data_IF_451078267216
#
_entry.id   IF_451078267216
#
_cell.length_a   1.000
_cell.length_b   1.000
_cell.length_c   1.000
_cell.angle_alpha   90.00
_cell.angle_beta   90.00
_cell.angle_gamma   90.00
#
_symmetry.space_group_name_H-M   'P 1'
#
loop_
_entity.id
_entity.type
_entity.pdbx_description
1 polymer ?
#
# COMPACT_ATOMS: atom_id res chain seq x y z
N UNK A 1 -23.92 5.02 -28.97
CA UNK A 1 -23.27 5.80 -28.19
C UNK A 1 -21.91 5.03 -27.71
N UNK A 2 -20.76 5.08 -27.92
CA UNK A 2 -19.67 4.32 -27.46
C UNK A 2 -18.89 4.98 -26.28
N UNK A 3 -19.23 4.65 -24.81
CA UNK A 3 -18.55 5.18 -24.11
C UNK A 3 -17.00 5.07 -23.90
N UNK A 4 -15.66 5.68 -24.32
CA UNK A 4 -14.70 6.11 -23.93
C UNK A 4 -13.87 5.06 -22.43
N UNK A 5 -13.40 4.15 -22.44
CA UNK A 5 -12.21 3.96 -21.85
C UNK A 5 -11.14 5.17 -21.86
N UNK A 6 -11.26 5.91 -20.87
CA UNK A 6 -10.12 7.04 -20.46
C UNK A 6 -9.36 6.74 -19.04
N UNK A 7 -8.47 5.71 -18.95
CA UNK A 7 -8.12 5.76 -17.66
C UNK A 7 -6.49 5.82 -17.56
N UNK A 8 -5.21 6.66 -16.87
CA UNK A 8 -4.54 6.78 -16.76
C UNK A 8 -3.48 7.58 -17.60
N UNK A 9 -4.33 8.62 -18.26
CA UNK A 9 -3.93 9.82 -18.92
C UNK A 9 -3.35 11.15 -17.87
N UNK A 10 -3.52 11.17 -16.89
CA UNK A 10 -3.72 12.11 -16.01
C UNK A 10 -2.11 12.49 -15.54
N UNK A 11 -0.92 12.05 -16.46
CA UNK A 11 0.89 11.78 -16.51
C UNK A 11 1.42 12.88 -17.59
N UNK A 12 1.29 14.15 -17.35
CA UNK A 12 2.04 14.95 -18.29
C UNK A 12 1.81 15.50 -19.56
N UNK A 13 1.25 16.51 -19.72
CA UNK A 13 0.69 17.03 -21.04
C UNK A 13 2.32 17.69 -21.75
N UNK A 14 3.13 16.79 -22.54
CA UNK A 14 3.97 17.73 -23.56
C UNK A 14 4.06 17.74 -24.98
N UNK A 15 4.54 17.83 -26.02
CA UNK A 15 3.87 17.54 -27.68
C UNK A 15 4.44 16.65 -28.07
N UNK A 16 4.16 15.54 -29.00
CA UNK A 16 5.06 14.43 -30.07
C UNK A 16 5.67 14.57 -30.87
N UNK A 17 6.66 14.00 -30.37
CA UNK A 17 7.79 13.88 -31.78
C UNK A 17 8.02 12.75 -31.91
N UNK A 18 8.14 11.86 -33.27
CA UNK A 18 8.21 11.03 -33.69
C UNK A 18 9.04 10.13 -33.41
N UNK A 19 8.37 8.69 -32.99
CA UNK A 19 9.53 7.59 -32.33
C UNK A 19 10.32 6.39 -33.55
N UNK A 20 11.74 6.70 -33.68
CA UNK A 20 12.44 5.89 -33.87
C UNK A 20 12.50 4.09 -33.20
N UNK A 21 12.34 3.01 -34.29
CA UNK A 21 12.43 1.71 -33.56
C UNK A 21 14.04 1.73 -32.43
N UNK A 22 13.80 1.22 -31.47
CA UNK A 22 15.09 1.34 -30.62
C UNK A 22 15.59 -0.07 -30.97
N UNK A 23 17.21 -0.16 -31.35
CA UNK A 23 17.79 -1.21 -31.26
C UNK A 23 17.86 -1.34 -29.69
N UNK A 24 17.45 -2.90 -29.38
CA UNK A 24 17.94 -3.19 -27.89
C UNK A 24 19.21 -3.86 -27.81
N UNK A 25 20.29 -3.15 -27.47
CA UNK A 25 21.55 -3.46 -27.24
C UNK A 25 21.81 -4.13 -26.25
N UNK A 26 22.54 -5.26 -25.77
CA UNK A 26 23.14 -5.96 -25.04
C UNK A 26 22.80 -6.10 -23.89
N UNK A 27 23.24 -7.27 -23.39
CA UNK A 27 22.78 -8.36 -22.08
C UNK A 27 22.86 -7.34 -21.00
N UNK A 28 21.55 -7.02 -20.27
CA UNK A 28 20.74 -6.69 -18.54
C UNK A 28 22.00 -7.73 -18.45
N UNK A 29 22.93 -6.90 -17.19
CA UNK A 29 23.79 -7.45 -16.36
C UNK A 29 22.40 -7.59 -15.10
N UNK A 30 22.38 -8.74 -14.11
CA UNK A 30 21.50 -8.64 -13.26
C UNK A 30 22.38 -8.87 -11.55
N UNK A 31 22.22 -8.19 -10.77
CA UNK A 31 22.52 -8.54 -9.40
C UNK A 31 22.61 -9.78 -9.17
N UNK A 32 21.92 -10.63 -9.51
CA UNK A 32 21.51 -11.90 -8.93
C UNK A 32 22.06 -12.93 -9.58
N UNK A 33 22.98 -12.26 -10.95
CA UNK A 33 23.77 -13.15 -12.03
C UNK A 33 25.08 -13.08 -10.90
N UNK A 34 25.63 -12.40 -10.46
CA UNK A 34 26.40 -12.11 -9.63
C UNK A 34 26.72 -13.15 -7.93
N UNK A 35 27.75 -14.23 -8.15
CA UNK A 35 27.78 -15.28 -6.66
C UNK A 35 27.93 -14.70 -5.68
N UNK A 36 27.29 -14.97 -4.70
CA UNK A 36 27.23 -13.92 -3.46
C UNK A 36 27.01 -12.54 -3.01
N UNK A 37 25.87 -11.86 -4.39
CA UNK A 37 25.40 -10.79 -4.33
C UNK A 37 24.28 -10.61 -3.13
N UNK A 38 23.43 -12.32 -2.67
CA UNK A 38 22.23 -12.19 -2.20
C UNK A 38 21.13 -12.14 -2.70
N UNK A 39 21.18 -11.60 -4.07
CA UNK A 39 19.68 -11.44 -5.13
C UNK A 39 19.84 -12.82 -5.36
N UNK A 40 20.38 -13.55 -5.67
CA UNK A 40 20.22 -15.19 -6.37
C UNK A 40 18.89 -15.64 -5.12
N UNK A 41 19.35 -15.49 -3.95
CA UNK A 41 18.30 -16.18 -3.56
C UNK A 41 16.61 -15.10 -3.23
N UNK A 42 16.23 -13.94 -4.13
CA UNK A 42 14.75 -13.19 -4.37
C UNK A 42 14.67 -14.03 -5.72
N UNK A 43 15.91 -14.14 -6.83
CA UNK A 43 15.35 -14.41 -8.02
C UNK A 43 14.68 -16.11 -8.06
N UNK A 44 15.64 -17.28 -7.27
CA UNK A 44 15.27 -18.17 -6.54
C UNK A 44 13.66 -18.06 -6.06
N UNK A 45 13.50 -17.63 -5.31
CA UNK A 45 11.91 -17.30 -4.70
C UNK A 45 11.10 -16.75 -5.88
N UNK A 46 11.21 -15.78 -6.17
CA UNK A 46 10.88 -15.42 -7.60
C UNK A 46 10.59 -16.69 -8.91
N UNK A 47 11.62 -17.18 -8.97
CA UNK A 47 11.25 -18.10 -10.33
C UNK A 47 10.55 -19.63 -9.74
N UNK A 48 10.72 -19.93 -8.12
CA UNK A 48 9.40 -20.58 -7.52
C UNK A 48 8.30 -19.99 -7.64
N UNK A 49 8.15 -18.88 -7.26
CA UNK A 49 6.64 -17.90 -7.22
C UNK A 49 6.11 -17.91 -8.30
N UNK A 50 6.46 -17.62 -9.22
CA UNK A 50 6.26 -17.39 -10.77
C UNK A 50 6.55 -18.35 -11.82
N UNK A 51 7.63 -19.07 -11.49
CA UNK A 51 7.17 -20.68 -12.53
C UNK A 51 8.12 -19.97 -13.46
N UNK A 52 7.42 -20.64 -14.70
CA UNK A 52 7.71 -19.94 -16.10
C UNK A 52 7.21 -18.25 -16.50
N UNK A 53 6.82 -18.13 -15.52
CA UNK A 53 6.32 -16.48 -15.65
C UNK A 53 7.67 -15.41 -15.20
N UNK A 54 8.38 -15.90 -14.50
CA UNK A 54 9.94 -14.88 -14.50
C UNK A 54 10.48 -14.65 -15.91
N UNK A 55 9.98 -13.73 -16.21
CA UNK A 55 10.41 -13.49 -17.50
C UNK A 55 11.80 -12.15 -17.33
N UNK A 56 12.68 -12.00 -18.17
CA UNK A 56 13.48 -10.78 -18.41
C UNK A 56 12.66 -9.62 -18.55
N UNK A 57 13.39 -8.82 -18.19
CA UNK A 57 13.43 -7.15 -18.22
C UNK A 57 12.46 -6.31 -19.69
N UNK A 58 12.94 -6.59 -20.50
CA UNK A 58 12.95 -6.80 -21.99
C UNK A 58 11.72 -7.62 -22.74
N UNK A 59 11.49 -8.79 -22.49
CA UNK A 59 10.20 -9.60 -22.45
C UNK A 59 9.24 -9.09 -21.67
N UNK A 60 9.22 -8.83 -20.82
CA UNK A 60 8.43 -7.83 -19.74
C UNK A 60 7.67 -6.81 -20.36
N UNK A 61 8.40 -5.64 -20.78
CA UNK A 61 8.47 -4.95 -21.35
C UNK A 61 7.62 -4.61 -22.90
N UNK A 62 7.96 -6.11 -23.68
CA UNK A 62 7.13 -6.47 -24.39
C UNK A 62 6.20 -6.81 -24.32
N UNK A 63 5.22 -7.58 -23.72
CA UNK A 63 4.20 -8.09 -22.95
C UNK A 63 3.33 -6.78 -22.69
N UNK A 64 4.08 -5.98 -21.83
CA UNK A 64 3.27 -4.39 -21.57
C UNK A 64 3.05 -3.43 -22.41
N UNK A 65 3.72 -3.50 -23.40
CA UNK A 65 3.45 -2.66 -24.47
C UNK A 65 2.54 -2.91 -25.59
N UNK A 66 2.39 -4.89 -25.43
CA UNK A 66 1.53 -5.78 -26.36
C UNK A 66 0.39 -5.15 -26.19
N UNK A 67 -0.08 -5.36 -24.37
CA UNK A 67 -1.38 -5.40 -23.55
C UNK A 67 -1.56 -3.52 -23.51
N UNK A 68 -1.01 -2.69 -23.54
CA UNK A 68 -1.15 -1.75 -23.43
C UNK A 68 -2.06 -1.16 -23.90
N UNK A 69 -3.63 -1.37 -23.84
CA UNK A 69 -4.85 -1.36 -24.24
C UNK A 69 -5.60 -1.63 -22.87
N UNK A 70 -4.96 -2.21 -22.09
CA UNK A 70 -5.42 -2.42 -20.57
C UNK A 70 -4.94 -1.18 -19.93
N UNK A 71 -3.88 -0.56 -20.16
CA UNK A 71 -3.48 0.53 -19.20
C UNK A 71 -4.03 2.12 -19.91
N UNK A 72 -4.85 1.84 -20.85
CA UNK A 72 -5.09 2.90 -21.67
C UNK A 72 -4.65 3.65 -22.59
N UNK A 73 -3.15 3.79 -22.07
CA UNK A 73 -2.72 4.39 -23.47
C UNK A 73 -1.32 3.48 -23.98
N UNK A 74 -0.93 3.17 -24.84
CA UNK A 74 0.73 2.60 -24.82
C UNK A 74 1.82 3.67 -25.19
N UNK A 75 1.32 5.35 -25.41
CA UNK A 75 1.90 6.31 -25.35
C UNK A 75 2.45 6.31 -23.73
N UNK A 76 2.00 5.40 -22.84
CA UNK A 76 2.45 6.34 -21.54
C UNK A 76 3.81 4.93 -21.09
N UNK A 77 3.79 3.88 -21.63
CA UNK A 77 4.44 2.98 -20.98
C UNK A 77 5.83 3.31 -22.54
N UNK A 78 5.65 3.86 -23.19
CA UNK A 78 6.31 3.79 -23.92
C UNK A 78 7.22 5.25 -23.40
N UNK A 79 6.94 6.27 -23.14
CA UNK A 79 7.45 7.11 -22.15
C UNK A 79 8.06 6.93 -21.37
N UNK A 80 7.83 5.87 -20.52
CA UNK A 80 8.09 5.35 -18.91
C UNK A 80 9.69 3.88 -19.49
N UNK A 81 9.49 3.25 -20.45
CA UNK A 81 10.64 3.24 -20.93
C UNK A 81 12.05 3.51 -21.51
N UNK A 82 11.62 4.86 -22.40
CA UNK A 82 12.24 5.64 -22.47
C UNK A 82 12.68 6.64 -21.96
N UNK A 83 12.33 6.66 -20.60
CA UNK A 83 12.84 7.81 -19.39
C UNK A 83 13.91 7.58 -19.07
N UNK A 84 15.12 8.33 -18.27
CA UNK A 84 16.40 7.99 -18.26
C UNK A 84 16.45 7.39 -16.71
N UNK A 85 15.07 7.45 -16.14
CA UNK A 85 15.05 6.70 -15.02
C UNK A 85 14.90 5.38 -15.06
N UNK A 86 14.29 4.96 -15.78
CA UNK A 86 14.05 3.57 -16.27
C UNK A 86 15.34 2.91 -16.90
N UNK A 87 16.00 3.57 -17.87
CA UNK A 87 17.24 3.24 -18.35
C UNK A 87 18.23 3.22 -18.12
N UNK A 88 18.17 4.07 -16.59
CA UNK A 88 19.30 3.88 -15.57
C UNK A 88 19.17 3.26 -14.29
N UNK A 89 17.83 2.01 -14.20
CA UNK A 89 17.44 1.36 -13.08
C UNK A 89 18.13 0.13 -13.40
N UNK A 90 18.76 -0.34 -12.50
CA UNK A 90 19.47 -1.50 -12.05
C UNK A 90 18.10 -2.26 -11.39
N UNK A 91 17.63 -3.61 -12.40
CA UNK A 91 16.82 -4.20 -11.26
C UNK A 91 17.90 -5.72 -10.51
N UNK A 92 17.18 -6.29 -9.51
CA UNK A 92 18.05 -6.64 -9.04
C UNK A 92 17.83 -8.30 -9.35
N UNK A 93 17.07 -8.30 -10.17
CA UNK A 93 16.59 -9.65 -10.48
C UNK A 93 15.93 -9.51 -12.16
N UNK A 94 16.06 -11.03 -12.44
CA UNK A 94 15.48 -10.90 -14.11
C UNK A 94 13.73 -10.83 -13.82
N UNK A 95 13.40 -11.13 -12.74
CA UNK A 95 11.75 -11.27 -12.79
C UNK A 95 10.88 -10.52 -11.91
N UNK A 96 11.76 -9.32 -11.30
CA UNK A 96 10.86 -8.14 -10.58
C UNK A 96 9.54 -7.61 -11.84
N UNK A 97 8.65 -7.44 -10.65
CA UNK A 97 7.69 -6.46 -11.54
C UNK A 97 7.96 -5.20 -11.97
N UNK A 98 8.33 -5.02 -13.25
CA UNK A 98 8.54 -3.68 -13.41
C UNK A 98 8.00 -2.31 -12.85
N UNK A 99 6.65 -2.37 -12.92
CA UNK A 99 6.22 -1.04 -12.39
C UNK A 99 6.04 -0.86 -10.75
N UNK A 100 5.82 -1.79 -10.28
CA UNK A 100 5.90 -1.69 -8.80
C UNK A 100 7.30 -1.03 -8.35
N UNK A 101 8.53 -1.88 -9.36
CA UNK A 101 10.34 -2.07 -8.65
C UNK A 101 10.27 -0.62 -8.90
N UNK A 102 9.93 0.08 -9.89
CA UNK A 102 10.60 1.41 -10.40
C UNK A 102 9.63 2.52 -9.33
N UNK A 103 8.34 1.88 -9.07
CA UNK A 103 7.75 2.81 -7.98
C UNK A 103 8.67 3.08 -6.75
N UNK A 104 8.81 1.80 -6.07
CA UNK A 104 9.29 1.50 -5.11
C UNK A 104 10.53 2.01 -4.66
N UNK A 105 11.18 1.94 -5.70
CA UNK A 105 13.01 2.55 -6.17
C UNK A 105 12.99 4.36 -5.99
N UNK A 106 12.27 4.79 -6.91
CA UNK A 106 11.66 5.89 -6.88
C UNK A 106 11.48 6.56 -5.38
N UNK A 107 10.72 5.82 -4.86
CA UNK A 107 10.18 6.10 -3.39
C UNK A 107 11.37 5.87 -2.55
N UNK A 108 11.61 4.87 -2.92
CA UNK A 108 13.03 5.11 -1.61
C UNK A 108 13.84 5.50 -1.69
N UNK A 109 14.17 6.36 -2.78
CA UNK A 109 15.10 7.26 -3.40
C UNK A 109 15.12 8.78 -2.56
N UNK A 110 13.30 9.23 -2.72
CA UNK A 110 13.07 10.13 -1.89
C UNK A 110 12.94 9.63 -0.25
N UNK A 111 12.69 8.97 0.27
CA UNK A 111 12.73 8.78 1.39
C UNK A 111 13.91 8.87 2.34
N UNK A 112 14.79 7.71 1.24
CA UNK A 112 16.53 7.44 2.12
C UNK A 112 16.94 8.96 2.00
N UNK A 113 16.75 9.88 1.39
CA UNK A 113 17.25 10.91 1.81
C UNK A 113 17.13 11.97 2.38
N UNK A 114 15.65 11.68 2.69
CA UNK A 114 14.94 12.03 4.49
C UNK A 114 15.74 11.62 5.60
N UNK A 115 15.67 9.96 5.29
CA UNK A 115 16.38 9.05 6.44
C UNK A 115 17.37 9.35 6.73
N UNK A 116 18.31 9.74 5.67
CA UNK A 116 19.84 10.02 6.22
C UNK A 116 19.80 11.29 6.74
N UNK A 117 19.14 12.44 6.15
CA UNK A 117 19.02 13.88 7.15
C UNK A 117 18.81 13.46 8.15
N UNK A 118 17.49 12.69 8.75
CA UNK A 118 16.78 13.04 9.94
C UNK A 118 18.00 12.31 10.90
N UNK A 119 18.88 11.08 10.41
CA UNK A 119 19.14 9.84 11.07
C UNK A 119 20.93 10.94 11.35
N UNK A 120 21.58 11.85 10.57
CA UNK A 120 22.91 12.63 10.61
C UNK A 120 24.02 11.20 10.34
N UNK A 121 23.37 10.16 10.09
CA UNK A 121 24.35 8.98 9.33
C UNK A 121 23.54 8.60 8.05
N UNK A 122 24.93 7.92 7.50
CA UNK A 122 24.71 6.76 6.22
C UNK A 122 23.72 5.40 6.82
N UNK A 123 22.34 5.28 6.95
CA UNK A 123 21.92 4.18 6.95
C UNK A 123 22.47 2.76 6.49
N UNK A 124 21.86 1.47 6.49
CA UNK A 124 22.51 0.41 6.10
C UNK A 124 21.99 0.37 5.30
N UNK A 125 22.33 0.16 4.03
CA UNK A 125 21.74 -0.25 2.42
C UNK A 125 20.51 -0.91 2.33
N UNK A 126 19.55 -0.19 2.32
CA UNK A 126 18.25 -1.20 1.98
C UNK A 126 18.41 -1.31 0.21
N UNK A 127 18.43 -2.58 0.24
CA UNK A 127 18.14 -3.74 -0.85
C UNK A 127 16.33 -3.72 -1.19
N UNK A 128 16.25 -3.90 -2.40
CA UNK A 128 14.62 -3.78 -2.70
C UNK A 128 14.14 -4.69 -3.75
N UNK A 129 13.17 -5.41 -3.75
CA UNK A 129 12.29 -6.20 -4.52
C UNK A 129 11.29 -6.59 -4.67
N UNK A 130 10.32 -6.98 -5.36
CA UNK A 130 9.22 -7.57 -5.60
C UNK A 130 8.93 -9.43 -5.56
N UNK A 131 7.99 -9.75 -5.00
CA UNK A 131 7.67 -11.32 -4.17
C UNK A 131 6.10 -11.23 -4.28
N UNK A 132 5.10 -12.09 -4.49
CA UNK A 132 3.55 -12.22 -4.32
C UNK A 132 3.72 -13.13 -2.80
N UNK A 133 4.31 -12.45 -2.23
CA UNK A 133 4.04 -12.55 -0.38
C UNK A 133 2.72 -12.42 0.03
N UNK A 134 2.57 -13.85 1.01
CA UNK A 134 1.04 -13.47 0.87
C UNK A 134 0.86 -12.78 2.49
N UNK A 135 2.04 -12.12 2.87
CA UNK A 135 2.09 -11.00 3.60
C UNK A 135 1.35 -9.96 3.13
N UNK A 136 1.04 -8.67 3.72
CA UNK A 136 0.12 -7.85 2.97
C UNK A 136 0.76 -6.76 2.92
N UNK A 137 2.13 -6.47 3.17
CA UNK A 137 2.84 -4.94 2.91
C UNK A 137 3.98 -5.79 2.38
N UNK A 138 5.07 -6.11 3.10
CA UNK A 138 6.34 -6.55 2.67
C UNK A 138 7.12 -7.13 3.72
N UNK A 139 8.62 -7.45 3.60
CA UNK A 139 9.14 -8.52 4.39
C UNK A 139 10.57 -8.29 4.17
N UNK A 140 11.25 -8.39 5.44
CA UNK A 140 12.73 -8.28 5.02
C UNK A 140 13.39 -9.52 4.91
N UNK A 141 14.29 -9.53 4.99
CA UNK A 141 15.54 -10.33 5.26
C UNK A 141 17.23 -9.96 5.18
N UNK A 142 17.84 -9.83 6.36
CA UNK A 142 19.44 -9.87 6.42
C UNK A 142 20.14 -10.40 5.37
N UNK A 143 21.04 -9.55 4.05
CA UNK A 143 21.70 -10.25 3.54
C UNK A 143 23.47 -9.69 3.79
N UNK A 144 24.36 -10.42 4.38
CA UNK A 144 25.30 -10.06 4.51
C UNK A 144 25.15 -8.96 5.78
N UNK A 145 25.80 -7.84 5.80
CA UNK A 145 25.72 -6.34 6.30
C UNK A 145 24.20 -6.03 6.26
N UNK A 146 23.54 -5.98 5.06
CA UNK A 146 22.83 -4.90 4.14
C UNK A 146 21.44 -5.85 4.50
N UNK A 147 20.24 -5.19 3.70
CA UNK A 147 18.70 -5.29 4.10
C UNK A 147 18.49 -5.97 3.00
N UNK A 148 17.28 -6.87 2.46
CA UNK A 148 16.76 -6.71 1.18
C UNK A 148 15.25 -7.05 2.02
N UNK A 149 14.63 -6.19 1.84
CA UNK A 149 13.28 -5.88 1.66
C UNK A 149 12.82 -5.82 0.50
N UNK A 150 11.31 -7.00 0.66
CA UNK A 150 10.89 -7.90 -0.48
C UNK A 150 9.28 -7.13 -0.23
N UNK A 151 8.81 -6.22 -1.13
CA UNK A 151 7.23 -6.26 -0.95
C UNK A 151 6.13 -6.63 -2.04
N UNK A 152 5.71 -6.65 -1.55
CA UNK A 152 4.15 -7.48 -2.20
C UNK A 152 3.79 -6.74 -3.63
N UNK A 153 4.02 -7.08 -4.73
CA UNK A 153 3.85 -6.77 -6.04
C UNK A 153 2.33 -6.29 -6.12
N UNK A 154 1.56 -6.53 -5.62
CA UNK A 154 0.17 -5.73 -5.70
C UNK A 154 -0.19 -5.02 -4.54
N UNK A 155 0.73 -4.70 -3.91
CA UNK A 155 0.64 -3.78 -2.88
C UNK A 155 0.12 -2.24 -3.52
N UNK A 156 0.92 -1.52 -4.18
CA UNK A 156 0.64 -0.43 -4.68
C UNK A 156 -0.54 -0.45 -5.56
N UNK A 157 -0.70 -1.17 -6.31
CA UNK A 157 -2.36 -1.41 -7.51
C UNK A 157 -3.68 -1.59 -6.69
N UNK A 158 -3.14 -2.67 -5.23
CA UNK A 158 -4.42 -2.51 -3.98
C UNK A 158 -4.67 -1.27 -4.07
N UNK A 159 -3.68 -0.62 -2.89
CA UNK A 159 -3.75 0.74 -2.17
C UNK A 159 -5.16 1.80 -3.62
N UNK A 160 -4.03 1.46 -4.69
CA UNK A 160 -4.49 2.24 -5.70
C UNK A 160 -6.46 2.10 -5.83
N UNK A 161 -6.24 1.09 -6.40
CA UNK A 161 -7.95 0.67 -6.39
C UNK A 161 -8.97 0.43 -5.41
N UNK A 162 -8.49 0.26 -4.16
CA UNK A 162 -8.61 0.89 -3.08
C UNK A 162 -9.08 1.86 -2.74
N UNK A 163 -8.79 3.02 -2.58
CA UNK A 163 -8.50 4.50 -2.84
C UNK A 163 -9.34 5.12 -4.02
N UNK A 164 -9.88 4.22 -5.23
CA UNK A 164 -10.37 4.57 -6.31
C UNK A 164 -12.19 4.03 -5.65
N UNK A 165 -12.04 2.96 -4.73
CA UNK A 165 -13.51 2.33 -4.53
C UNK A 165 -13.75 3.59 -3.34
N UNK A 166 -12.56 3.89 -2.30
CA UNK A 166 -13.16 4.75 -0.81
C UNK A 166 -13.78 6.47 -2.02
N UNK A 167 -12.82 7.19 -2.72
CA UNK A 167 -13.17 8.23 -3.06
C UNK A 167 -14.53 8.71 -3.60
N UNK A 168 -15.23 7.15 -4.21
CA UNK A 168 -16.21 7.26 -4.81
C UNK A 168 -17.40 7.47 -3.69
N UNK A 169 -17.21 7.12 -2.51
CA UNK A 169 -17.89 7.45 -1.34
C UNK A 169 -18.21 8.66 -1.35
N UNK A 170 -17.42 10.01 -1.59
CA UNK A 170 -17.38 11.35 -1.52
C UNK A 170 -18.24 12.08 -2.65
N UNK A 171 -19.45 12.46 -2.61
CA UNK A 171 -19.71 13.60 -3.48
C UNK A 171 -19.21 14.41 -4.15
N UNK A 172 -18.93 14.96 -5.16
CA UNK A 172 -17.68 15.77 -6.02
C UNK A 172 -18.13 16.38 -6.86
N UNK A 173 -18.72 17.85 -6.61
CA UNK A 173 -19.24 18.55 -7.59
C UNK A 173 -18.36 19.79 -8.15
N UNK A 174 -17.76 19.95 -9.35
CA UNK A 174 -17.45 21.29 -9.72
C UNK A 174 -17.80 21.91 -10.38
N UNK A 175 -17.89 23.07 -9.38
CA UNK A 175 -18.64 24.47 -9.64
C UNK A 175 -17.40 25.42 -10.74
N UNK A 176 -17.23 25.79 -11.94
CA UNK A 176 -16.34 26.89 -12.39
C UNK A 176 -14.93 25.86 -11.96
N UNK A 177 -14.13 26.96 -11.49
CA UNK A 177 -12.70 26.44 -11.16
C UNK A 177 -12.82 25.68 -9.85
N UNK A 178 -13.37 25.18 -8.87
CA UNK A 178 -13.97 25.03 -7.11
C UNK A 178 -14.26 23.44 -7.42
N UNK A 179 -13.97 22.59 -6.38
CA UNK A 179 -14.32 21.85 -6.03
C UNK A 179 -15.60 21.66 -4.78
N UNK A 180 -16.70 21.08 -4.65
CA UNK A 180 -16.87 20.88 -3.51
C UNK A 180 -17.30 19.19 -3.35
N UNK A 181 -17.11 19.06 -1.97
CA UNK A 181 -17.07 17.97 -1.53
C UNK A 181 -18.63 17.88 -0.41
N UNK A 182 -18.99 16.75 -0.57
CA UNK A 182 -20.71 16.36 0.44
C UNK A 182 -19.98 14.91 1.27
N UNK A 183 -19.87 15.62 2.45
CA UNK A 183 -19.48 14.50 3.30
C UNK A 183 -20.15 14.40 4.85
N UNK A 184 -21.10 15.17 4.95
CA UNK A 184 -22.63 15.21 5.73
C UNK A 184 -23.48 14.10 5.80
N UNK A 185 -24.33 13.94 7.11
CA UNK A 185 -25.09 12.73 7.60
C UNK A 185 -25.52 12.58 6.20
N UNK A 186 -26.40 11.32 5.97
CA UNK A 186 -26.49 10.80 4.92
C UNK A 186 -26.06 10.94 3.13
N UNK A 187 -25.00 11.76 3.17
CA UNK A 187 -24.03 11.64 1.90
C UNK A 187 -23.42 10.48 1.69
N UNK A 188 -23.35 9.80 2.44
CA UNK A 188 -22.73 8.28 1.95
C UNK A 188 -23.87 7.58 1.37
N UNK A 189 -24.41 7.43 2.30
CA UNK A 189 -25.80 6.59 1.22
C UNK A 189 -26.62 7.39 0.22
N UNK A 190 -26.31 8.19 -0.20
CA UNK A 190 -26.45 8.82 -1.19
C UNK A 190 -25.77 8.78 -1.97
N UNK A 191 -24.04 8.37 -2.33
CA UNK A 191 -23.24 8.12 -2.88
C UNK A 191 -23.68 6.61 -3.35
N UNK A 192 -23.72 5.56 -2.33
CA UNK A 192 -24.24 4.04 -2.43
C UNK A 192 -25.58 4.27 -3.46
N UNK A 193 -26.07 5.44 -3.48
CA UNK A 193 -27.59 5.09 -4.58
C UNK A 193 -27.33 5.21 -5.98
N UNK A 194 -25.96 6.05 -6.07
CA UNK A 194 -25.25 6.56 -7.32
C UNK A 194 -24.56 5.53 -7.72
N UNK A 195 -23.40 4.68 -7.29
CA UNK A 195 -23.03 3.75 -7.22
C UNK A 195 -22.81 2.70 -6.46
N UNK A 196 -24.44 1.97 -7.04
CA UNK A 196 -24.55 0.55 -6.02
C UNK A 196 -23.57 -0.33 -6.34
N UNK A 197 -22.81 -0.62 -7.03
CA UNK A 197 -21.93 -1.79 -7.28
C UNK A 197 -20.82 -1.24 -5.99
N UNK A 198 -20.32 -0.13 -5.73
CA UNK A 198 -19.38 -0.12 -4.32
C UNK A 198 -19.15 -0.94 -3.91
N UNK A 199 -20.06 -1.32 -2.73
CA UNK A 199 -19.72 -2.48 -2.11
C UNK A 199 -19.41 -3.75 -2.89
N UNK A 200 -19.83 -4.12 -3.91
CA UNK A 200 -19.62 -5.57 -4.56
C UNK A 200 -18.05 -5.24 -4.76
N UNK A 201 -17.63 -4.10 -4.98
CA UNK A 201 -16.28 -3.94 -6.37
C UNK A 201 -14.98 -3.68 -5.10
N UNK A 202 -16.07 -3.12 -3.76
CA UNK A 202 -14.64 -3.40 -2.67
C UNK A 202 -15.02 -4.91 -2.05
N UNK A 203 -15.44 -5.77 -1.77
CA UNK A 203 -15.41 -7.37 -1.61
C UNK A 203 -14.52 -8.11 -3.10
N UNK A 204 -15.04 -7.41 -4.28
CA UNK A 204 -13.92 -7.97 -5.17
C UNK A 204 -12.65 -7.69 -5.04
N UNK A 205 -11.84 -6.71 -4.47
CA UNK A 205 -11.09 -5.59 -4.52
C UNK A 205 -10.40 -6.46 -3.32
N UNK A 206 -11.08 -7.01 -2.11
CA UNK A 206 -10.56 -7.58 -0.60
C UNK A 206 -9.83 -9.00 -1.09
N UNK A 207 -11.15 -10.09 -2.25
CA UNK A 207 -10.68 -11.18 -2.43
C UNK A 207 -9.92 -11.16 -3.39
N UNK A 208 -9.82 -10.46 -4.25
CA UNK A 208 -9.11 -10.44 -5.34
C UNK A 208 -7.42 -10.52 -4.79
N UNK A 209 -7.24 -9.51 -3.71
CA UNK A 209 -5.77 -8.98 -3.55
C UNK A 209 -5.25 -10.73 -2.53
N UNK A 210 -6.51 -11.15 -2.11
CA UNK A 210 -6.28 -12.56 -0.76
C UNK A 210 -6.05 -13.79 -2.09
N UNK A 211 -6.59 -13.73 -2.94
CA UNK A 211 -6.56 -14.84 -4.04
C UNK A 211 -5.19 -15.10 -4.81
N UNK A 212 -5.02 -14.06 -5.32
CA UNK A 212 -3.87 -14.11 -5.85
C UNK A 212 -3.60 -14.89 -6.99
N UNK A 213 -4.80 -14.76 -7.66
CA UNK A 213 -4.81 -16.49 -9.10
C UNK A 213 -4.27 -15.14 -9.97
N UNK A 214 -2.35 -15.96 -10.21
CA UNK A 214 -1.29 -15.10 -10.67
C UNK A 214 -1.50 -14.97 -11.87
N UNK A 215 -2.65 -14.41 -12.41
CA UNK A 215 -2.69 -14.05 -13.82
C UNK A 215 -2.11 -12.47 -13.65
N UNK A 216 -1.28 -12.13 -13.89
CA UNK A 216 -1.14 -10.56 -14.00
C UNK A 216 -2.04 -9.36 -14.99
N UNK A 217 -2.58 -9.95 -14.64
CA UNK A 217 -3.87 -8.76 -15.00
C UNK A 217 -4.07 -8.00 -13.50
N UNK A 218 -4.30 -6.68 -13.83
CA UNK A 218 -4.91 -6.06 -12.59
C UNK A 218 -5.69 -6.60 -12.22
N UNK A 219 -6.32 -6.44 -10.87
CA UNK A 219 -7.53 -6.33 -9.98
C UNK A 219 -7.75 -4.93 -10.55
N UNK A 220 -8.84 -5.08 -11.97
CA UNK A 220 -9.26 -3.94 -12.50
C UNK A 220 -10.92 -3.78 -11.84
N UNK A 221 -10.81 -3.45 -11.09
CA UNK A 221 -12.12 -3.12 -10.42
C UNK A 221 -12.73 -2.60 -11.80
N UNK A 222 -13.97 -2.54 -12.21
CA UNK A 222 -14.93 -1.32 -13.32
C UNK A 222 -15.16 -0.39 -12.75
N UNK A 223 -14.14 0.47 -11.95
CA UNK A 223 -14.18 1.52 -11.16
C UNK A 223 -13.28 2.34 -12.14
N UNK A 224 -14.76 3.30 -12.66
CA UNK A 224 -14.59 5.02 -13.49
C UNK A 224 -14.47 5.80 -11.79
N UNK A 225 -13.07 5.88 -11.56
CA UNK A 225 -12.80 7.14 -11.52
C UNK A 225 -13.19 8.42 -12.48
N UNK A 226 -14.21 9.30 -12.45
CA UNK A 226 -14.17 10.31 -13.27
C UNK A 226 -12.97 11.07 -13.17
N UNK A 227 -12.57 11.99 -13.89
CA UNK A 227 -12.05 13.39 -13.70
C UNK A 227 -11.85 13.87 -12.61
N UNK A 228 -12.87 14.27 -11.59
CA UNK A 228 -12.91 14.50 -10.71
C UNK A 228 -12.06 14.23 -9.49
N UNK A 229 -12.35 12.60 -9.43
CA UNK A 229 -11.55 11.82 -8.31
C UNK A 229 -9.97 11.69 -8.24
N UNK A 230 -9.95 11.49 -9.52
CA UNK A 230 -8.66 11.05 -10.02
C UNK A 230 -7.61 11.97 -9.56
N UNK A 231 -7.27 13.69 -8.85
CA UNK A 231 -6.44 14.07 -8.65
C UNK A 231 -5.84 13.71 -7.07
N UNK A 232 -7.19 13.30 -6.08
CA UNK A 232 -7.55 13.22 -4.93
C UNK A 232 -6.97 11.64 -4.96
N UNK A 233 -7.34 11.00 -5.38
CA UNK A 233 -6.18 9.33 -5.78
C UNK A 233 -5.00 9.47 -5.57
N UNK A 234 -4.72 10.04 -6.94
CA UNK A 234 -3.05 9.98 -6.76
C UNK A 234 -2.67 10.88 -5.80
N UNK A 235 -2.79 11.92 -5.33
CA UNK A 235 -1.83 12.17 -3.91
C UNK A 235 -2.46 11.60 -2.85
N UNK A 236 -3.16 11.16 -2.09
CA UNK A 236 -3.64 10.13 -1.33
C UNK A 236 -2.73 8.79 -1.40
N UNK A 237 -2.47 8.71 -2.87
CA UNK A 237 -1.64 7.35 -2.93
C UNK A 237 -0.18 7.57 -2.68
N UNK A 238 -0.51 8.83 -3.54
CA UNK A 238 1.76 9.11 -2.90
C UNK A 238 1.93 8.88 -1.29
N UNK A 239 0.84 9.93 -0.62
CA UNK A 239 0.97 9.66 0.48
C UNK A 239 0.74 8.36 1.05
N UNK A 240 0.12 7.43 0.55
CA UNK A 240 0.21 5.56 1.36
C UNK A 240 1.59 5.21 1.02
N UNK A 241 2.24 5.35 -0.21
CA UNK A 241 3.28 4.86 -0.64
C UNK A 241 4.28 5.39 0.00
N UNK A 242 4.39 6.49 0.57
CA UNK A 242 5.27 7.36 1.08
C UNK A 242 5.74 6.61 2.40
N UNK A 243 4.36 6.32 3.01
CA UNK A 243 4.27 5.49 4.42
C UNK A 243 4.73 4.25 4.30
N UNK A 244 4.42 3.18 3.55
CA UNK A 244 4.53 2.00 3.31
C UNK A 244 6.13 2.08 3.49
N UNK A 245 6.68 2.57 2.32
CA UNK A 245 8.53 2.83 2.27
C UNK A 245 8.85 3.38 3.33
N UNK A 246 8.59 4.36 4.12
CA UNK A 246 8.89 4.91 4.99
C UNK A 246 8.60 3.74 6.49
N UNK A 247 7.97 3.20 6.00
CA UNK A 247 8.17 1.92 7.02
C UNK A 247 8.61 1.16 7.35
N UNK A 248 9.22 0.62 6.21
CA UNK A 248 10.60 -0.22 6.12
C UNK A 248 11.68 0.30 6.48
N UNK A 249 12.13 1.89 6.27
CA UNK A 249 13.23 2.84 6.44
C UNK A 249 12.82 2.91 7.89
N UNK A 250 11.66 2.82 8.62
CA UNK A 250 11.73 2.58 10.33
C UNK A 250 12.30 1.68 10.61
N UNK A 251 11.84 0.52 10.24
CA UNK A 251 12.47 -0.55 11.08
C UNK A 251 14.19 -0.40 10.88
N UNK A 252 14.94 -0.03 9.65
CA UNK A 252 16.07 0.26 9.70
C UNK A 252 17.00 1.05 10.61
N UNK A 253 16.09 2.20 10.52
CA UNK A 253 16.71 3.48 11.27
C UNK A 253 16.23 2.58 12.64
N UNK A 254 15.77 1.98 13.44
CA UNK A 254 15.59 1.95 14.35
C UNK A 254 16.23 0.49 15.32
N UNK A 255 16.99 -0.27 13.82
CA UNK A 255 17.87 -1.26 14.10
C UNK A 255 16.64 -2.63 14.51
N UNK A 256 15.59 -2.74 14.17
CA UNK A 256 14.54 -3.98 13.81
C UNK A 256 14.90 -5.38 13.27
N UNK A 257 15.98 -5.44 14.14
CA UNK A 257 17.32 -5.92 12.83
C UNK A 257 17.33 -7.73 13.41
N UNK A 258 16.95 -8.02 14.23
CA UNK A 258 17.37 -9.11 15.37
C UNK A 258 16.42 -9.42 16.40
N UNK A 259 15.39 -10.37 15.70
CA UNK A 259 14.80 -11.59 16.29
C UNK A 259 14.45 -12.45 15.17
N UNK A 260 14.67 -13.29 15.72
CA UNK A 260 14.87 -15.34 14.99
C UNK A 260 13.72 -15.32 13.92
N UNK A 261 14.49 -15.75 12.98
CA UNK A 261 13.16 -16.24 11.51
C UNK A 261 11.87 -16.38 11.57
N UNK A 262 10.93 -15.92 10.99
CA UNK A 262 9.40 -15.63 11.37
C UNK A 262 9.71 -16.54 10.01
N UNK A 263 8.84 -17.73 9.43
CA UNK A 263 8.19 -18.27 8.19
C UNK A 263 7.13 -17.02 8.13
N UNK A 264 6.84 -16.79 6.66
CA UNK A 264 5.72 -16.35 6.26
C UNK A 264 5.65 -17.08 5.04
N UNK A 265 3.92 -16.81 4.44
CA UNK A 265 3.91 -17.28 2.74
C UNK A 265 4.16 -16.77 1.97
N UNK A 266 4.80 -17.53 0.65
CA UNK A 266 4.87 -17.12 -0.17
C UNK A 266 3.79 -17.56 -1.37
N UNK A 267 2.69 -16.89 -2.14
CA UNK A 267 1.95 -17.44 -2.78
C UNK A 267 2.37 -18.39 -3.93
N UNK A 268 2.40 -19.09 -4.44
CA UNK A 268 2.56 -20.03 -5.87
C UNK A 268 1.60 -19.91 -6.97
N UNK A 269 2.26 -20.53 -7.80
CA UNK A 269 1.42 -20.19 -9.17
C UNK A 269 0.10 -20.94 -9.24
N UNK A 270 0.25 -22.28 -8.57
CA UNK A 270 -0.86 -23.01 -8.78
C UNK A 270 -1.49 -23.19 -7.25
N UNK A 271 -1.67 -22.30 -6.68
CA UNK A 271 -3.08 -21.84 -5.52
C UNK A 271 -1.81 -22.29 -4.24
N UNK A 272 -0.82 -22.94 -3.95
CA UNK A 272 -0.08 -23.32 -3.11
C UNK A 272 0.42 -22.18 -2.05
N UNK A 273 0.94 -22.42 -1.10
CA UNK A 273 1.56 -21.48 0.15
C UNK A 273 2.78 -22.12 0.71
N UNK A 274 4.39 -21.35 -0.37
CA UNK A 274 5.29 -21.92 0.68
C UNK A 274 6.00 -21.26 1.30
N UNK A 275 6.04 -21.90 2.63
CA UNK A 275 6.90 -20.76 3.90
C UNK A 275 8.70 -20.51 3.64
N UNK A 276 8.50 -19.71 3.97
CA UNK A 276 10.16 -18.66 3.50
C UNK A 276 10.50 -18.07 4.95
N UNK A 277 11.79 -17.96 5.10
CA UNK A 277 12.57 -17.40 6.60
C UNK A 277 12.21 -15.97 6.13
N UNK A 278 11.95 -14.89 7.26
CA UNK A 278 11.51 -13.39 7.25
C UNK A 278 11.70 -13.19 9.17
N UNK A 279 12.50 -11.62 8.97
CA UNK A 279 12.92 -11.64 9.92
C UNK A 279 11.52 -10.92 11.19
N UNK A 280 11.77 -11.73 11.61
CA UNK A 280 10.67 -11.75 13.12
C UNK A 280 10.12 -10.06 13.44
N UNK A 281 9.45 -9.39 13.86
CA UNK A 281 9.04 -8.24 14.31
C UNK A 281 8.21 -8.70 15.27
N UNK A 282 8.37 -7.55 17.02
CA UNK A 282 7.22 -7.16 17.69
C UNK A 282 6.37 -6.38 17.21
N UNK A 283 5.24 -6.41 18.40
CA UNK A 283 4.43 -5.01 17.93
C UNK A 283 4.87 -3.78 18.35
N UNK A 284 5.72 -3.50 19.23
CA UNK A 284 6.38 -1.83 19.40
C UNK A 284 6.97 -1.89 18.39
N UNK A 285 7.98 -2.78 17.36
CA UNK A 285 8.93 -2.78 16.37
C UNK A 285 7.74 -2.11 14.93
N UNK A 286 6.73 -2.88 15.17
CA UNK A 286 5.97 -2.00 14.05
C UNK A 286 5.48 -0.89 14.00
N UNK A 287 4.68 -0.69 15.59
CA UNK A 287 4.32 0.84 15.73
C UNK A 287 5.38 1.60 15.78
N UNK A 288 6.47 1.17 16.15
CA UNK A 288 7.59 2.62 15.58
C UNK A 288 8.00 2.66 14.72
N UNK A 289 7.93 1.81 13.59
CA UNK A 289 8.04 1.73 12.02
C UNK A 289 7.14 2.29 11.72
N UNK A 290 5.96 2.26 12.06
CA UNK A 290 4.90 3.23 11.49
C UNK A 290 5.05 4.47 12.15
N UNK A 291 5.39 4.97 13.35
CA UNK A 291 5.44 5.94 13.60
C UNK A 291 7.07 6.89 13.21
N UNK A 292 8.28 6.29 12.61
CA UNK A 292 9.08 6.88 11.74
C UNK A 292 8.50 6.75 10.57
N UNK A 293 7.87 5.77 9.75
CA UNK A 293 7.50 6.01 8.56
C UNK A 293 6.35 7.20 7.96
N UNK A 294 5.87 7.37 9.14
CA UNK A 294 4.75 8.93 9.34
C UNK A 294 5.63 9.70 9.17
N UNK A 295 6.28 9.89 9.83
CA UNK A 295 7.25 11.13 9.83
C UNK A 295 8.18 11.37 8.84
N UNK A 296 8.58 9.95 8.30
CA UNK A 296 9.54 10.38 6.90
C UNK A 296 8.48 10.75 5.68
N UNK A 297 7.82 9.85 5.88
CA UNK A 297 6.71 10.44 4.65
C UNK A 297 6.10 11.78 4.51
N UNK A 298 6.02 12.71 5.65
CA UNK A 298 5.01 13.87 5.75
C UNK A 298 6.17 14.70 5.21
N UNK A 299 8.08 14.09 6.00
CA UNK A 299 9.21 15.52 5.53
C UNK A 299 9.39 14.92 3.90
N UNK A 300 9.31 13.86 3.83
CA UNK A 300 9.59 13.61 2.26
C UNK A 300 8.34 14.34 0.91
N UNK A 301 7.09 14.65 1.42
CA UNK A 301 5.84 14.64 0.95
C UNK A 301 6.35 17.33 0.96
N UNK A 302 6.83 17.45 2.10
CA UNK A 302 7.54 18.97 2.52
C UNK A 302 8.41 19.14 1.08
N UNK A 303 9.02 18.48 0.58
CA UNK A 303 9.87 18.34 -0.13
C UNK A 303 9.83 18.37 -1.80
N UNK A 304 8.00 18.30 -1.64
CA UNK A 304 7.84 18.27 -2.87
C UNK A 304 7.03 19.91 -3.19
N UNK A 305 7.57 20.16 -4.77
CA UNK A 305 7.28 21.32 -4.86
C UNK A 305 6.25 21.25 -6.00
N UNK A 306 5.89 20.09 -5.91
CA UNK A 306 4.78 19.84 -7.59
C UNK A 306 3.62 19.82 -7.44
N UNK A 307 3.03 20.40 -6.13
CA UNK A 307 1.76 20.80 -5.91
C UNK A 307 1.00 22.25 -6.46
N UNK A 308 -0.46 22.48 -7.16
CA UNK A 308 -0.70 23.12 -7.35
C UNK A 308 -0.96 24.30 -6.11
N UNK A 309 -0.80 25.89 -6.07
CA UNK A 309 -1.08 26.25 -4.85
C UNK A 309 -2.35 26.08 -4.09
N UNK A 310 -3.79 25.74 -4.96
CA UNK A 310 -4.75 26.04 -4.79
C UNK A 310 -5.30 24.47 -3.96
N UNK A 311 -4.49 23.55 -3.56
CA UNK A 311 -4.66 22.03 -3.25
C UNK A 311 -4.14 21.93 -1.79
N UNK A 312 -3.10 22.55 -1.67
CA UNK A 312 -2.05 21.88 -0.62
C UNK A 312 -2.26 22.30 0.71
N UNK A 313 -3.39 23.06 0.89
CA UNK A 313 -4.27 22.94 2.48
C UNK A 313 -4.28 21.69 2.77
N UNK A 314 -5.43 21.17 1.78
CA UNK A 314 -6.42 20.36 1.92
C UNK A 314 -5.31 18.82 1.89
N UNK A 315 -4.40 19.05 0.59
CA UNK A 315 -3.16 17.67 0.38
C UNK A 315 -2.42 17.54 1.62
N UNK A 316 -2.08 18.33 2.00
CA UNK A 316 -1.35 18.87 3.23
C UNK A 316 -1.90 17.31 5.06
N UNK A 317 -3.33 17.93 5.06
CA UNK A 317 -4.23 17.31 5.87
C UNK A 317 -3.69 15.54 5.76
N UNK A 318 -4.73 15.54 3.94
CA UNK A 318 -4.71 14.02 3.88
C UNK A 318 -3.49 13.07 4.13
N UNK A 319 -2.54 14.06 3.40
CA UNK A 319 -1.10 13.12 3.47
C UNK A 319 -0.57 12.59 5.36
N UNK A 320 -1.44 13.65 6.19
CA UNK A 320 -0.90 13.10 7.37
C UNK A 320 -2.08 12.38 8.01
N UNK A 321 -3.66 11.56 7.22
CA UNK A 321 -4.51 11.02 7.71
C UNK A 321 -3.74 9.18 6.78
N UNK A 322 -3.54 9.89 5.56
CA UNK A 322 -3.20 8.55 4.27
C UNK A 322 -2.70 6.92 5.39
N UNK A 323 -1.72 7.28 6.47
CA UNK A 323 -1.44 5.99 7.12
C UNK A 323 -2.53 5.71 7.83
N UNK A 324 -3.36 5.91 8.42
CA UNK A 324 -4.77 5.68 9.04
C UNK A 324 -6.16 5.08 8.09
N UNK A 325 -5.60 5.88 6.97
CA UNK A 325 -6.80 5.21 5.70
C UNK A 325 -6.09 3.77 5.44
N UNK A 326 -4.90 3.85 4.92
CA UNK A 326 -4.12 2.37 4.40
C UNK A 326 -4.35 1.34 5.52
N UNK A 327 -3.99 1.64 6.47
CA UNK A 327 -4.01 0.90 7.96
C UNK A 327 -5.50 0.14 8.20
N UNK A 328 -6.38 0.97 7.68
CA UNK A 328 -7.87 0.42 7.58
C UNK A 328 -8.18 0.05 6.91
N UNK A 329 -7.46 0.00 5.64
CA UNK A 329 -8.13 -1.06 3.87
C UNK A 329 -7.32 -2.21 4.35
N UNK A 330 -6.53 -2.81 5.51
CA UNK A 330 -5.76 -4.01 6.03
C UNK A 330 -6.81 -4.28 6.92
N UNK A 331 -7.20 -3.91 7.69
CA UNK A 331 -8.05 -4.02 9.09
C UNK A 331 -9.15 -5.20 8.02
N UNK A 332 -9.57 -4.63 6.61
CA UNK A 332 -10.84 -5.44 6.26
C UNK A 332 -10.23 -6.39 5.59
N UNK A 333 -8.77 -6.73 5.26
CA UNK A 333 -8.10 -7.74 5.21
C UNK A 333 -7.92 -8.68 6.14
N UNK A 334 -7.32 -8.64 7.09
CA UNK A 334 -7.33 -9.09 8.52
C UNK A 334 -8.38 -10.17 8.51
N UNK A 335 -9.66 -9.45 8.86
CA UNK A 335 -10.44 -10.00 8.95
C UNK A 335 -11.04 -10.99 8.23
N UNK A 336 -10.81 -10.82 7.10
CA UNK A 336 -11.10 -11.77 6.26
C UNK A 336 -10.38 -13.23 6.08
N UNK A 337 -9.00 -12.69 6.53
CA UNK A 337 -7.99 -14.21 6.58
C UNK A 337 -8.15 -14.75 7.81
N UNK A 338 -8.48 -14.42 9.06
CA UNK A 338 -8.59 -14.75 10.63
C UNK A 338 -9.48 -16.04 10.56
N UNK A 339 -10.30 -15.85 9.77
CA UNK A 339 -11.68 -16.27 10.43
C UNK A 339 -11.47 -17.43 9.53
N UNK A 340 -10.75 -18.21 9.36
CA UNK A 340 -10.44 -19.55 7.82
C UNK A 340 -10.38 -20.56 8.45
N UNK A 341 -11.37 -21.29 9.89
CA UNK A 341 -11.70 -22.69 10.06
C UNK A 341 -11.48 -23.42 11.29
N UNK A 342 -11.33 -22.99 12.44
CA UNK A 342 -11.43 -23.99 13.44
C UNK A 342 -12.60 -23.51 15.12
N UNK A 343 -12.81 -22.14 15.12
CA UNK A 343 -13.98 -21.30 15.81
C UNK A 343 -14.66 -21.07 15.10
N UNK A 344 -16.08 -21.46 15.53
CA UNK A 344 -16.99 -20.32 15.11
C UNK A 344 -17.35 -19.71 16.39
N UNK A 345 -16.29 -19.55 17.05
CA UNK A 345 -16.36 -18.11 18.01
C UNK A 345 -16.41 -17.19 17.27
N UNK A 346 -17.81 -16.89 17.54
CA UNK A 346 -18.51 -15.25 17.45
C UNK A 346 -17.66 -14.36 16.89
N UNK A 347 -17.97 -13.94 15.68
CA UNK A 347 -17.81 -12.33 15.08
C UNK A 347 -18.05 -11.43 16.45
N UNK A 348 -18.11 -11.00 17.57
CA UNK A 348 -18.46 -10.24 18.79
C UNK A 348 -17.27 -9.21 18.15
N UNK A 349 -17.31 -8.27 17.10
CA UNK A 349 -16.35 -7.26 17.46
C UNK A 349 -15.96 -6.90 18.78
N UNK A 350 -14.85 -6.52 18.98
CA UNK A 350 -14.08 -6.28 20.25
C UNK A 350 -15.37 -4.88 20.91
N UNK A 351 -15.79 -4.78 21.89
CA UNK A 351 -16.22 -3.88 22.37
C UNK A 351 -15.68 -2.49 22.47
N UNK A 352 -16.20 -1.09 22.02
CA UNK A 352 -15.75 -0.45 21.89
C UNK A 352 -14.50 0.43 23.10
N UNK A 353 -15.02 0.42 24.53
CA UNK A 353 -14.31 0.28 25.64
C UNK A 353 -13.12 -0.73 25.54
N UNK A 354 -12.90 -1.73 25.36
CA UNK A 354 -11.95 -2.01 25.18
C UNK A 354 -10.87 -1.97 23.91
N UNK A 355 -11.78 -1.60 22.86
CA UNK A 355 -10.85 -1.02 21.82
C UNK A 355 -9.85 0.26 22.01
N UNK A 356 -10.87 1.18 22.98
CA UNK A 356 -10.13 2.06 23.43
C UNK A 356 -8.87 2.32 24.49
N UNK A 357 -9.25 0.97 25.25
CA UNK A 357 -8.36 0.33 26.46
C UNK A 357 -7.10 0.28 25.93
N UNK A 358 -6.97 -1.01 24.64
CA UNK A 358 -5.74 -1.02 23.89
C UNK A 358 -5.45 0.32 23.28
N UNK A 359 -5.89 0.83 22.54
CA UNK A 359 -5.58 2.02 22.02
C UNK A 359 -4.84 2.86 23.38
N UNK A 360 -5.36 3.57 24.26
CA UNK A 360 -4.57 4.30 25.56
C UNK A 360 -3.57 3.78 25.93
N UNK A 361 -3.58 2.49 26.08
CA UNK A 361 -1.99 1.39 26.81
C UNK A 361 -1.36 1.50 25.52
N UNK A 362 -1.42 1.24 24.04
CA UNK A 362 -0.79 1.44 23.22
C UNK A 362 0.13 2.99 23.08
N UNK A 363 -0.83 3.71 22.92
CA UNK A 363 -0.35 5.17 22.88
C UNK A 363 1.21 5.56 23.93
N UNK A 364 0.28 5.43 24.90
CA UNK A 364 1.09 5.60 26.47
C UNK A 364 2.43 4.90 26.35
N UNK A 365 2.71 4.03 26.15
CA UNK A 365 3.62 3.13 25.65
C UNK A 365 4.99 3.54 24.52
N UNK A 366 4.41 3.41 23.59
CA UNK A 366 4.88 4.11 22.16
C UNK A 366 5.98 5.27 22.84
N UNK A 367 5.31 6.49 23.34
CA UNK A 367 5.76 7.49 23.44
C UNK A 367 6.96 7.35 24.34
N UNK A 368 6.38 6.64 25.61
CA UNK A 368 7.98 6.10 26.42
C UNK A 368 8.95 5.41 25.76
N UNK A 369 9.45 4.68 24.63
CA UNK A 369 10.03 3.62 24.37
C UNK A 369 10.20 2.64 24.62
N UNK A 370 9.16 1.95 25.82
CA UNK A 370 9.15 1.12 26.46
C UNK A 370 8.80 -0.41 25.74
N UNK A 371 9.54 -1.66 25.92
CA UNK A 371 9.08 -2.65 25.47
C UNK A 371 7.61 -2.99 25.56
N UNK A 372 7.21 -3.05 24.62
CA UNK A 372 5.47 -3.39 24.43
C UNK A 372 4.94 -4.39 25.27
N UNK A 373 5.25 -5.09 26.19
CA UNK A 373 4.86 -6.41 26.84
C UNK A 373 3.06 -6.26 27.12
N UNK A 374 2.34 -7.03 25.82
CA UNK A 374 1.08 -6.97 25.86
C UNK A 374 0.34 -7.64 26.84
N UNK A 375 0.23 -6.81 27.88
CA UNK A 375 -0.42 -7.19 29.17
C UNK A 375 -1.88 -8.44 28.92
N UNK A 376 -1.89 -9.88 30.01
CA UNK A 376 -2.85 -10.33 29.80
C UNK A 376 -4.27 -10.34 29.66
N UNK A 377 -4.78 -8.43 30.38
CA UNK A 377 -6.35 -8.27 30.47
C UNK A 377 -6.35 -7.47 28.99
N UNK A 378 -5.02 -7.50 27.99
CA UNK A 378 -5.03 -7.18 26.82
C UNK A 378 -4.99 -8.16 25.43
N UNK A 379 -4.53 -9.03 25.98
CA UNK A 379 -4.29 -10.43 25.51
C UNK A 379 -5.43 -11.21 25.52
N UNK A 380 -6.22 -11.15 26.12
CA UNK A 380 -7.98 -11.66 26.38
C UNK A 380 -8.50 -10.57 25.48
N UNK A 381 -8.36 -9.60 25.37
CA UNK A 381 -9.00 -8.45 24.27
C UNK A 381 -8.86 -8.99 22.83
N UNK A 382 -7.52 -9.18 22.59
CA UNK A 382 -7.24 -9.50 21.16
C UNK A 382 -7.46 -11.14 20.92
N UNK A 383 -8.30 -12.11 21.49
CA UNK A 383 -8.63 -13.42 21.65
C UNK A 383 -7.68 -14.04 20.09
N UNK A 384 -8.17 -14.83 19.05
CA UNK A 384 -6.98 -15.34 18.29
C UNK A 384 -5.90 -14.21 17.75
N UNK A 385 -5.76 -13.66 17.49
CA UNK A 385 -4.91 -12.33 16.97
C UNK A 385 -3.49 -12.52 17.81
N UNK A 386 -2.86 -13.80 17.59
CA UNK A 386 -2.03 -13.37 17.92
C UNK A 386 -0.80 -13.37 16.86
N UNK A 387 -0.59 -12.64 16.18
CA UNK A 387 0.06 -12.52 15.08
C UNK A 387 1.39 -11.44 15.39
N UNK A 388 2.33 -11.35 14.93
CA UNK A 388 3.80 -10.98 15.12
C UNK A 388 3.54 -9.15 14.56
N UNK A 389 2.14 -8.75 14.57
CA UNK A 389 1.92 -7.82 14.51
C UNK A 389 0.65 -7.10 14.98
N UNK A 390 0.65 -5.81 15.63
CA UNK A 390 -0.65 -5.16 15.96
C UNK A 390 -1.46 -5.32 14.82
N UNK A 391 -2.74 -5.44 15.38
CA UNK A 391 -3.92 -5.10 14.49
C UNK A 391 -4.33 -4.40 13.79
N UNK A 392 -4.50 -4.06 12.46
CA UNK A 392 -4.50 -3.09 11.78
C UNK A 392 -5.38 -1.81 11.91
N UNK A 393 -6.72 -2.25 12.93
CA UNK A 393 -7.47 -1.12 13.01
C UNK A 393 -6.57 -0.39 14.37
N UNK A 394 -6.18 -1.23 15.28
CA UNK A 394 -5.10 -0.43 16.18
C UNK A 394 -4.39 0.72 15.66
N UNK A 395 -3.33 -0.18 14.76
CA UNK A 395 -2.27 1.22 13.92
C UNK A 395 -2.85 2.14 13.25
N UNK A 396 -4.39 1.62 12.61
CA UNK A 396 -4.87 3.26 12.12
C UNK A 396 -5.47 3.85 12.84
N UNK A 397 -5.99 3.74 14.08
CA UNK A 397 -6.60 4.49 15.27
C UNK A 397 -5.26 5.48 15.67
N UNK A 398 -4.07 4.73 16.18
CA UNK A 398 -3.06 5.11 16.64
C UNK A 398 -2.63 6.66 15.36
N UNK A 399 -2.45 5.91 14.06
CA UNK A 399 -2.20 6.81 13.18
C UNK A 399 -2.99 7.85 12.86
N UNK A 400 -4.60 7.88 13.11
CA UNK A 400 -5.44 9.09 12.62
C UNK A 400 -5.46 9.68 14.59
N UNK A 401 -4.86 9.27 15.85
CA UNK A 401 -4.57 9.90 16.59
C UNK A 401 -3.19 10.99 16.63
N UNK A 402 -2.38 10.71 15.98
CA UNK A 402 -1.05 11.02 15.90
C UNK A 402 -1.59 12.31 14.73
N UNK A 403 -2.35 11.89 14.01
CA UNK A 403 -2.84 13.06 12.84
C UNK A 403 -3.76 14.30 13.41
N UNK A 404 -4.10 13.87 14.02
CA UNK A 404 -5.08 15.15 14.99
C UNK A 404 -3.94 16.09 16.14
N UNK A 405 -3.02 15.00 16.52
CA UNK A 405 -2.47 15.77 17.66
C UNK A 405 -1.20 16.96 16.65
N UNK A 406 -1.06 15.98 15.59
CA UNK A 406 -0.05 17.11 14.63
C UNK A 406 -0.72 18.50 13.99
N UNK A 407 -1.98 18.18 13.84
CA UNK A 407 -2.65 19.33 13.63
C UNK A 407 -3.53 20.25 14.60
N UNK A 408 -3.56 20.04 15.66
CA UNK A 408 -3.43 20.49 16.83
C UNK A 408 -2.40 21.48 17.40
N UNK A 409 -0.83 20.61 17.03
CA UNK A 409 0.32 21.33 17.33
C UNK A 409 0.31 22.69 16.28
N UNK A 410 -0.35 22.52 14.91
CA UNK A 410 -0.16 23.59 13.78
C UNK A 410 -1.11 24.63 14.09
N UNK A 411 -2.06 24.57 15.26
CA UNK A 411 -2.92 25.24 15.19
C UNK A 411 -3.92 25.46 14.31
N UNK A 412 -4.20 24.15 13.51
CA UNK A 412 -5.33 23.74 12.64
C UNK A 412 -6.99 23.21 13.61
N UNK A 413 -7.66 23.92 12.97
CA UNK A 413 -9.21 23.52 13.85
C UNK A 413 -9.13 21.83 13.66
N UNK A 414 -10.22 21.13 14.44
CA UNK A 414 -10.24 19.86 14.55
C UNK A 414 -11.88 20.28 13.47
N UNK A 415 -12.31 20.91 13.71
CA UNK A 415 -13.35 21.30 12.63
C UNK A 415 -13.37 21.67 11.55
N UNK A 416 -11.74 22.34 11.05
CA UNK A 416 -11.38 22.37 9.75
C UNK A 416 -12.22 21.57 8.32
N UNK A 417 -12.48 22.26 7.78
CA UNK A 417 -13.42 21.18 6.27
C UNK A 417 -12.11 20.00 6.18
N UNK A 418 -10.90 20.83 6.00
CA UNK A 418 -10.19 19.64 5.40
C UNK A 418 -9.91 18.24 6.20
N UNK A 419 -9.65 18.51 7.89
CA UNK A 419 -9.69 17.58 8.92
C UNK A 419 -10.64 16.90 8.64
N UNK A 420 -12.07 17.57 8.41
CA UNK A 420 -13.57 16.85 8.57
C UNK A 420 -13.64 16.02 7.43
N UNK A 421 -13.28 16.31 6.10
CA UNK A 421 -13.22 15.59 5.13
C UNK A 421 -11.99 14.34 4.74
N UNK A 422 -10.94 14.36 5.56
CA UNK A 422 -9.93 13.23 6.03
C UNK A 422 -10.57 12.37 6.55
N UNK A 423 -11.29 12.91 7.65
CA UNK A 423 -11.93 11.62 8.66
C UNK A 423 -12.72 11.21 8.04
N UNK A 424 -14.09 11.82 7.10
CA UNK A 424 -15.18 11.42 6.34
C UNK A 424 -14.76 10.61 5.32
N UNK A 425 -13.44 10.69 4.61
CA UNK A 425 -12.70 9.72 3.66
C UNK A 425 -12.75 8.39 4.67
N UNK A 426 -11.96 8.44 5.68
CA UNK A 426 -11.74 7.15 6.88
C UNK A 426 -13.21 6.51 6.85
N UNK A 427 -14.17 7.55 7.38
CA UNK A 427 -15.41 6.75 8.06
C UNK A 427 -16.28 5.96 7.04
N UNK A 428 -16.05 6.66 6.10
CA UNK A 428 -16.92 6.18 4.85
C UNK A 428 -16.50 4.87 4.42
N UNK A 429 -14.94 5.14 4.25
CA UNK A 429 -14.06 3.49 4.03
C UNK A 429 -14.59 2.52 5.30
N UNK A 430 -14.68 2.66 6.25
CA UNK A 430 -15.83 2.25 7.09
C UNK A 430 -16.68 1.38 7.03
N UNK A 431 -17.85 2.53 6.38
CA UNK A 431 -18.80 2.02 6.39
C UNK A 431 -19.16 0.87 4.67
N UNK A 432 -18.46 1.41 4.18
CA UNK A 432 -18.33 0.35 2.95
C UNK A 432 -17.67 -1.04 3.08
N UNK A 433 -16.39 -0.88 4.08
CA UNK A 433 -16.29 -2.43 4.60
C UNK A 433 -17.13 -2.74 5.38
N UNK A 434 -17.77 -2.33 6.43
CA UNK A 434 -19.16 -3.22 7.15
C UNK A 434 -20.33 -3.81 5.90
N UNK A 435 -20.37 -2.98 4.76
CA UNK A 435 -21.37 -3.01 3.99
C UNK A 435 -20.78 -4.66 3.48
N UNK A 436 -20.07 -4.35 2.76
CA UNK A 436 -18.93 -5.22 2.02
C UNK A 436 -18.80 -6.61 2.91
N UNK A 437 -18.45 -6.42 3.96
CA UNK A 437 -17.87 -7.91 5.09
C UNK A 437 -18.66 -9.43 4.57
N UNK A 438 -19.92 -9.53 4.43
CA UNK A 438 -21.22 -10.47 4.21
C UNK A 438 -21.02 -11.08 2.85
N UNK A 439 -20.69 -10.08 2.18
CA UNK A 439 -20.22 -9.86 0.24
C UNK A 439 -18.91 -10.86 0.40
N UNK A 440 -17.87 -10.46 1.18
CA UNK A 440 -16.73 -10.84 0.84
C UNK A 440 -16.89 -12.48 1.56
N UNK A 441 -17.42 -12.62 2.54
CA UNK A 441 -17.54 -13.79 3.38
C UNK A 441 -18.07 -14.90 2.55
N UNK A 442 -19.52 -14.73 1.67
CA UNK A 442 -19.64 -15.14 0.66
C UNK A 442 -19.19 -15.79 -0.96
N UNK A 443 -18.38 -14.79 -1.16
CA UNK A 443 -16.86 -14.80 -2.04
C UNK A 443 -16.10 -15.99 -1.70
N UNK A 444 -15.20 -15.78 -0.51
CA UNK A 444 -14.20 -16.22 0.00
C UNK A 444 -15.16 -18.27 0.11
N UNK A 445 -15.69 -18.23 0.57
CA UNK A 445 -16.89 -19.71 0.92
C UNK A 445 -16.77 -20.34 -0.72
N UNK A 446 -16.68 -19.20 -1.36
CA UNK A 446 -17.35 -20.29 -2.86
C UNK A 446 -15.77 -20.26 -3.32
N UNK A 447 -14.75 -19.58 -3.25
CA UNK A 447 -13.54 -19.87 -3.82
C UNK A 447 -12.68 -21.28 -3.22
N UNK A 448 -13.06 -21.39 -1.74
CA UNK A 448 -12.70 -22.92 -1.05
C UNK A 448 -13.34 -23.95 -1.33
N UNK A 449 -14.09 -23.68 -2.47
CA UNK A 449 -15.14 -25.29 -2.60
C UNK A 449 -14.48 -25.49 -3.90
N UNK A 450 -14.34 -27.31 -3.84
CA UNK A 450 -13.59 -28.07 -4.61
C UNK A 450 -13.92 -28.20 -5.71
#
# INVERSE_FOLDING_TARGET
MRTAVLMLSAWLALPACAVAQPVVSSEQHYPSDVPGSGYEWLESEQKIAWGGRCQTISEQRTLLLRNSWLFGSSQFLEKLFDSPEFKSTVFPTRCEEIITYLRMNSLAAEIGRVAETAAGRSSSKINWGTLPVFEVMATARQIGSDYMVVMNRQLFQFAANMLLNVDRTLLIEQRGANLRFWFGEGDFEKALRISPDLVSEWAYLIVGFRSVTGIGLPVLGPTRATNLEAPLVERQLRAIERFIVGHEFGHVIRGHTDRGAKLIGVQLLNGGIRRIPSLGRDWLQELQADVSGEDLASAAAKGDKSASPDWEPMFSVLQEYAPALFLFMFDALEDVNLCDGSREGSGTSIPEQDQQRVEDWAFEHLDAGKNLVVPDNVAGILGCRQSSHPPAWLRSRLSARRADMKMARLGISMNDTNVLLAKAIIANARKVAVSGAEEVRRRVKRQDQP
#
